data_IF_020538166183
#
_entry.id   IF_020538166183
#
_cell.length_a   1.000
_cell.length_b   1.000
_cell.length_c   1.000
_cell.angle_alpha   90.00
_cell.angle_beta   90.00
_cell.angle_gamma   90.00
#
_symmetry.space_group_name_H-M   'P 1'
#
loop_
_entity.id
_entity.type
_entity.pdbx_description
1 polymer ?
#
# COMPACT_ATOMS: atom_id res chain seq x y z
N UNK A 1 -7.44 -4.42 17.15
CA UNK A 1 -7.83 -3.51 16.23
C UNK A 1 -7.10 -4.19 15.08
N UNK A 2 -7.78 -3.58 13.96
CA UNK A 2 -7.99 -3.90 12.73
C UNK A 2 -6.44 -2.79 11.78
N UNK A 3 -5.46 -4.00 11.10
CA UNK A 3 -4.61 -2.70 10.74
C UNK A 3 -5.09 -2.84 8.98
N UNK A 4 -4.88 -1.20 8.83
CA UNK A 4 -5.34 -0.79 7.35
C UNK A 4 -4.68 0.14 6.81
N UNK A 5 -4.81 0.04 5.49
CA UNK A 5 -3.98 1.25 4.64
C UNK A 5 -4.26 2.26 5.10
N UNK A 6 -3.17 3.45 5.48
CA UNK A 6 -3.56 5.07 5.56
C UNK A 6 -3.03 5.97 4.48
N UNK A 7 -1.62 5.19 4.00
CA UNK A 7 -1.39 6.24 2.83
C UNK A 7 -0.60 5.48 2.40
N UNK A 8 -0.14 5.48 1.08
CA UNK A 8 1.19 4.53 -0.03
C UNK A 8 1.83 5.67 -0.46
N UNK A 9 3.25 6.16 -0.49
CA UNK A 9 4.07 6.68 -1.29
C UNK A 9 4.52 5.83 -2.74
N UNK A 10 3.96 6.74 -3.37
CA UNK A 10 4.63 6.62 -4.77
C UNK A 10 5.52 7.14 -5.47
N UNK A 11 6.50 6.76 -6.07
CA UNK A 11 7.81 7.29 -6.57
C UNK A 11 7.19 7.46 -8.11
N UNK A 12 6.78 8.83 -8.29
CA UNK A 12 6.03 9.06 -9.20
C UNK A 12 5.31 10.96 -9.49
N UNK A 13 5.44 11.68 -10.33
CA UNK A 13 5.16 12.92 -10.37
C UNK A 13 3.76 13.09 -10.24
N UNK A 14 2.75 14.23 -9.63
CA UNK A 14 1.63 14.70 -9.36
C UNK A 14 1.00 14.87 -11.17
N UNK A 15 1.92 15.57 -12.16
CA UNK A 15 1.66 15.91 -13.24
C UNK A 15 1.42 14.67 -14.47
N UNK A 16 1.97 13.54 -14.27
CA UNK A 16 1.84 12.52 -14.80
C UNK A 16 0.41 12.31 -14.28
N UNK A 17 0.33 11.50 -13.24
CA UNK A 17 -1.00 11.28 -12.43
C UNK A 17 -2.13 12.22 -12.96
N UNK A 18 -2.35 13.62 -13.00
CA UNK A 18 -3.48 14.33 -13.26
C UNK A 18 -3.40 13.89 -14.88
N UNK A 19 -2.39 13.93 -16.08
CA UNK A 19 -2.56 13.45 -17.20
C UNK A 19 -3.12 12.53 -17.53
N UNK A 20 -2.99 11.28 -16.64
CA UNK A 20 -3.57 9.93 -16.80
C UNK A 20 -5.16 10.02 -15.91
N UNK A 21 -5.43 11.77 -15.59
CA UNK A 21 -6.97 11.81 -15.45
C UNK A 21 -7.37 11.43 -13.52
N UNK A 22 -6.67 11.53 -13.15
CA UNK A 22 -6.51 11.30 -11.58
C UNK A 22 -6.91 12.59 -10.88
N UNK A 23 -7.24 12.50 -9.79
CA UNK A 23 -7.55 13.99 -9.12
C UNK A 23 -6.75 13.98 -8.09
N UNK A 24 -5.69 14.88 -8.26
CA UNK A 24 -4.70 15.17 -7.62
C UNK A 24 -4.16 16.59 -6.43
N UNK A 25 -4.24 16.50 -5.54
CA UNK A 25 -4.12 17.92 -4.54
C UNK A 25 -3.19 18.69 -4.70
N UNK A 26 -3.08 19.81 -4.19
CA UNK A 26 -1.77 20.77 -4.40
C UNK A 26 -0.69 20.59 -3.41
N UNK A 27 -0.77 19.33 -2.25
CA UNK A 27 0.12 18.84 -1.49
C UNK A 27 0.40 17.35 -2.10
N UNK A 28 0.46 17.12 -3.63
CA UNK A 28 0.39 15.55 -4.55
C UNK A 28 0.20 14.60 -4.08
N UNK A 29 -1.08 14.97 -3.33
CA UNK A 29 -1.90 13.33 -3.30
C UNK A 29 -3.54 13.15 -4.03
N UNK A 30 -3.16 12.03 -4.42
CA UNK A 30 -4.32 11.73 -4.83
C UNK A 30 -4.95 10.35 -4.04
N UNK A 31 -6.32 10.57 -3.66
CA UNK A 31 -7.24 9.93 -2.66
C UNK A 31 -7.93 9.09 -3.25
N UNK A 32 -8.02 7.87 -2.85
CA UNK A 32 -8.59 6.86 -3.40
C UNK A 32 -9.33 5.98 -2.61
N UNK A 33 -10.84 5.80 -2.55
CA UNK A 33 -11.36 5.69 -1.28
C UNK A 33 -11.17 6.12 0.35
N UNK A 34 -10.74 5.59 0.93
CA UNK A 34 -9.87 5.73 2.16
C UNK A 34 -8.44 6.22 1.94
N UNK A 35 -8.09 5.87 1.11
CA UNK A 35 -6.80 5.94 1.14
C UNK A 35 -5.84 7.02 0.43
N UNK A 36 -5.03 7.91 0.70
CA UNK A 36 -4.02 8.91 0.41
C UNK A 36 -2.81 8.06 -0.49
N UNK A 37 -2.74 8.25 -1.60
CA UNK A 37 -1.15 7.95 -2.57
C UNK A 37 -0.85 9.49 -2.43
N UNK A 38 0.65 9.06 -2.05
CA UNK A 38 1.59 10.29 -1.77
C UNK A 38 2.72 10.01 -3.18
N UNK A 39 2.56 11.42 -4.23
CA UNK A 39 3.24 11.16 -5.01
C UNK A 39 5.02 12.07 -4.42
N UNK A 40 6.12 11.52 -4.57
CA UNK A 40 7.30 11.70 -4.45
C UNK A 40 7.70 12.33 -5.54
N UNK A 41 7.24 12.79 -6.41
CA UNK A 41 8.50 13.30 -7.79
C UNK A 41 8.93 11.90 -8.20
N UNK A 42 10.03 13.03 -8.89
CA UNK A 42 11.17 12.09 -9.67
C UNK A 42 12.29 11.92 -8.31
N UNK A 43 12.47 10.89 -7.76
CA UNK A 43 13.23 10.12 -6.94
C UNK A 43 14.34 9.15 -7.68
N UNK A 44 15.21 8.81 -6.38
CA UNK A 44 15.61 7.57 -6.43
C UNK A 44 14.34 5.97 -6.18
N UNK A 45 14.69 5.28 -7.10
CA UNK A 45 13.60 4.15 -7.00
C UNK A 45 12.27 4.09 -8.33
N UNK A 46 11.84 3.55 -8.10
CA UNK A 46 10.49 3.15 -8.79
C UNK A 46 8.71 2.63 -8.20
N UNK A 47 7.78 3.48 -8.15
CA UNK A 47 6.60 2.39 -8.01
C UNK A 47 6.64 2.49 -6.38
N UNK A 48 5.82 1.96 -5.70
CA UNK A 48 5.13 2.33 -4.18
C UNK A 48 6.82 1.72 -3.43
N UNK A 49 7.39 2.86 -2.78
CA UNK A 49 8.19 3.27 -1.77
C UNK A 49 7.80 3.03 -0.41
N UNK A 50 6.60 2.57 0.10
CA UNK A 50 6.51 2.71 1.07
C UNK A 50 4.77 2.85 1.26
N UNK A 51 4.85 2.18 2.58
CA UNK A 51 3.04 2.49 3.16
C UNK A 51 3.02 3.12 4.78
N UNK A 52 1.93 3.55 4.94
CA UNK A 52 1.83 4.19 6.17
C UNK A 52 0.40 3.47 6.63
N UNK A 53 0.51 2.66 7.55
CA UNK A 53 -0.63 1.46 8.72
C UNK A 53 -1.02 2.12 9.63
N UNK A 54 -2.55 2.22 9.87
CA UNK A 54 -3.45 2.22 11.04
C UNK A 54 -3.65 1.09 12.17
N UNK A 55 -3.53 1.12 13.04
CA UNK A 55 -3.60 0.14 14.03
C UNK A 55 -2.58 -0.88 14.04
N UNK A 56 -1.51 0.39 13.93
CA UNK A 56 -0.28 -1.02 14.41
C UNK A 56 0.06 -0.87 15.91
N UNK A 57 1.05 -1.26 16.78
CA UNK A 57 1.46 -1.06 18.22
C UNK A 57 1.55 0.24 18.48
N UNK A 58 1.41 1.00 19.74
CA UNK A 58 1.74 1.89 20.05
C UNK A 58 3.80 1.97 20.09
N UNK A 59 4.06 3.04 19.62
CA UNK A 59 5.51 3.70 19.36
C UNK A 59 6.04 3.20 18.56
N UNK A 60 5.34 2.84 17.64
CA UNK A 60 6.04 1.77 16.05
C UNK A 60 6.86 2.82 15.30
N UNK A 61 7.82 2.21 15.28
CA UNK A 61 9.16 2.54 13.90
C UNK A 61 9.85 1.68 13.73
N UNK A 62 9.75 1.70 12.30
CA UNK A 62 10.71 0.63 11.57
C UNK A 62 10.13 0.27 10.48
N UNK A 63 10.41 -1.03 9.78
CA UNK A 63 9.66 -1.69 8.69
C UNK A 63 9.00 -2.94 8.94
N UNK A 64 8.83 -3.36 7.89
CA UNK A 64 7.42 -4.99 7.71
C UNK A 64 8.49 -5.67 6.66
N UNK A 65 9.55 -6.56 7.12
CA UNK A 65 10.13 -7.19 6.10
C UNK A 65 10.92 -6.40 4.89
N UNK A 66 11.72 -5.28 5.15
CA UNK A 66 12.45 -4.82 4.22
C UNK A 66 11.49 -3.45 3.80
N UNK A 67 10.50 -3.16 4.32
CA UNK A 67 9.12 -2.15 3.80
C UNK A 67 8.82 -1.45 4.71
N UNK A 68 9.35 0.22 4.31
CA UNK A 68 9.70 1.07 5.29
C UNK A 68 7.83 0.80 5.47
N UNK A 69 7.87 1.13 6.75
CA UNK A 69 6.32 1.34 7.54
C UNK A 69 6.21 2.36 8.58
N UNK A 70 5.25 3.19 7.81
CA UNK A 70 5.25 4.32 9.32
C UNK A 70 3.56 4.00 9.69
N UNK A 71 3.56 4.93 11.15
CA UNK A 71 1.96 4.52 11.73
C UNK A 71 1.37 5.73 11.00
N UNK A 72 -0.09 5.20 10.69
CA UNK A 72 -0.88 6.50 10.47
C UNK A 72 -1.90 6.42 11.17
N UNK A 73 -1.85 7.59 11.82
CA UNK A 73 -3.19 8.44 13.13
C UNK A 73 -4.65 8.83 12.55
N UNK A 74 -3.93 9.41 11.25
CA UNK A 74 -5.50 10.43 10.92
C UNK A 74 -6.33 9.36 10.67
N UNK A 75 -7.37 10.08 10.61
CA UNK A 75 -9.04 9.28 9.32
C UNK A 75 -8.74 9.01 8.14
N UNK A 76 -9.54 8.19 7.61
CA UNK A 76 -9.73 7.81 6.64
C UNK A 76 -9.83 9.16 5.82
N UNK A 77 -9.21 9.03 4.58
CA UNK A 77 -9.52 9.82 3.75
C UNK A 77 -10.72 10.37 3.02
N UNK A 78 -11.28 11.55 2.93
CA UNK A 78 -12.57 11.67 2.14
C UNK A 78 -12.29 11.54 1.18
N UNK A 79 -13.25 10.51 0.56
CA UNK A 79 -13.35 10.03 -0.97
C UNK A 79 -13.50 11.08 -1.84
N UNK A 80 -12.37 11.86 -2.86
CA UNK A 80 -12.38 12.56 -3.94
C UNK A 80 -13.57 12.03 -5.13
N UNK A 81 -14.20 12.93 -5.93
CA UNK A 81 -15.26 12.91 -7.08
C UNK A 81 -14.03 12.54 -8.27
N UNK A 82 -13.02 11.54 -8.80
CA UNK A 82 -12.40 11.43 -9.26
C UNK A 82 -12.50 11.21 -11.00
N UNK A 83 -12.23 11.99 -11.86
CA UNK A 83 -12.65 12.03 -13.36
C UNK A 83 -12.85 10.49 -14.28
N UNK A 84 -11.59 9.55 -13.43
CA UNK A 84 -11.61 8.14 -13.85
C UNK A 84 -12.92 7.08 -13.04
N UNK A 85 -13.38 8.07 -12.63
CA UNK A 85 -14.17 7.07 -11.56
C UNK A 85 -14.06 6.22 -10.32
N UNK A 86 -12.38 6.23 -10.02
CA UNK A 86 -12.02 5.37 -9.34
C UNK A 86 -12.36 5.17 -7.41
N UNK A 87 -12.83 4.41 -7.43
CA UNK A 87 -13.76 4.83 -5.57
C UNK A 87 -12.79 3.66 -4.53
N UNK A 88 -12.00 2.50 -5.27
CA UNK A 88 -11.48 1.92 -3.94
C UNK A 88 -10.00 1.17 -5.25
N UNK A 89 -8.98 0.98 -3.58
CA UNK A 89 -7.78 0.11 -3.85
C UNK A 89 -8.13 -1.45 -3.93
N UNK A 90 -8.13 -2.02 -4.95
CA UNK A 90 -8.52 -3.63 -4.20
C UNK A 90 -7.38 -4.22 -3.92
N UNK A 91 -6.48 -4.17 -4.24
CA UNK A 91 -4.92 -4.90 -3.93
C UNK A 91 -3.74 -4.43 -3.90
N UNK A 92 -2.47 -4.48 -2.84
CA UNK A 92 -1.61 -3.58 -3.13
C UNK A 92 -0.69 -5.26 -3.80
N UNK A 93 -0.08 -5.46 -4.34
CA UNK A 93 1.04 -6.31 -4.66
C UNK A 93 2.55 -6.58 -3.73
N UNK A 94 2.81 -7.48 -2.84
CA UNK A 94 4.02 -7.62 -2.67
C UNK A 94 4.78 -8.44 -3.47
N UNK A 95 5.91 -8.65 -3.73
CA UNK A 95 7.10 -9.43 -4.04
C UNK A 95 8.01 -9.88 -3.17
N UNK A 96 8.11 -11.36 -2.59
CA UNK A 96 8.83 -12.00 -1.55
C UNK A 96 10.02 -12.54 -2.07
N UNK A 97 11.11 -12.12 -2.01
CA UNK A 97 12.00 -13.80 -2.18
C UNK A 97 12.31 -14.38 -1.20
N UNK A 98 11.40 -14.16 0.36
CA UNK A 98 11.01 -15.90 1.28
C UNK A 98 9.75 -15.26 1.69
N UNK A 99 8.67 -15.93 1.41
CA UNK A 99 6.92 -15.37 1.72
C UNK A 99 6.99 -16.06 3.19
N UNK A 100 7.68 -16.87 4.03
CA UNK A 100 7.56 -17.44 5.24
C UNK A 100 8.13 -16.15 5.71
N UNK A 101 9.00 -15.20 5.42
CA UNK A 101 9.73 -14.35 6.40
C UNK A 101 8.99 -13.16 6.84
N UNK A 102 8.52 -12.88 5.12
CA UNK A 102 6.95 -12.05 5.07
C UNK A 102 6.30 -11.85 5.91
N UNK A 103 5.59 -13.07 6.00
CA UNK A 103 3.88 -13.69 6.89
C UNK A 103 4.26 -13.84 8.37
N UNK A 104 5.84 -14.28 8.60
CA UNK A 104 6.09 -14.27 9.73
C UNK A 104 6.25 -12.38 10.37
N UNK A 105 6.40 -11.84 9.57
CA UNK A 105 7.22 -10.24 9.88
C UNK A 105 5.70 -9.32 9.30
N UNK A 106 4.84 -9.81 8.38
CA UNK A 106 3.43 -9.41 9.07
C UNK A 106 2.33 -9.42 10.19
N UNK A 107 2.98 -11.12 10.86
CA UNK A 107 2.08 -11.73 11.77
C UNK A 107 2.74 -11.18 12.81
N UNK A 108 3.66 -10.24 13.21
CA UNK A 108 4.52 -9.82 14.05
C UNK A 108 3.44 -8.36 14.80
N UNK A 109 2.88 -8.21 13.79
CA UNK A 109 1.96 -6.77 13.84
C UNK A 109 0.40 -6.96 13.22
N UNK A 110 0.35 -8.22 13.97
CA UNK A 110 -1.01 -8.94 14.02
C UNK A 110 -1.74 -8.98 12.64
N UNK A 111 -1.15 -9.21 11.50
CA UNK A 111 -1.45 -9.30 9.97
C UNK A 111 -1.43 -11.01 9.79
N UNK A 112 -2.97 -11.28 9.60
CA UNK A 112 -2.52 -12.89 10.10
C UNK A 112 -2.91 -13.23 8.28
N UNK A 113 -2.61 -14.16 7.57
CA UNK A 113 -3.15 -14.90 6.23
C UNK A 113 -4.51 -15.56 6.27
N UNK A 114 -4.89 -15.11 5.10
CA UNK A 114 -6.78 -15.50 4.91
C UNK A 114 -6.86 -16.44 4.43
N UNK A 115 -5.76 -16.44 3.34
CA UNK A 115 -5.89 -17.22 2.26
C UNK A 115 -4.32 -17.70 1.34
N UNK A 116 -3.57 -19.27 1.14
CA UNK A 116 -2.84 -19.24 0.28
C UNK A 116 -3.03 -19.92 -1.18
N UNK A 117 -2.37 -19.68 -2.22
CA UNK A 117 -2.90 -20.51 -3.28
C UNK A 117 -1.43 -20.51 -4.10
N UNK A 118 -1.25 -21.60 -4.26
CA UNK A 118 -0.04 -21.94 -5.17
C UNK A 118 -1.02 -21.88 -6.97
N UNK A 119 0.05 -21.41 -7.71
CA UNK A 119 -0.28 -20.89 -9.40
C UNK A 119 0.87 -20.84 -10.19
N UNK A 120 0.78 -19.99 -11.25
CA UNK A 120 2.28 -19.81 -11.93
C UNK A 120 1.65 -18.63 -12.60
N UNK A 121 2.93 -18.06 -13.03
CA UNK A 121 3.65 -16.21 -12.96
C UNK A 121 4.52 -16.79 -14.38
N UNK A 122 4.37 -16.36 -15.53
CA UNK A 122 5.42 -16.32 -16.61
C UNK A 122 5.80 -18.02 -16.70
N UNK A 123 5.16 -18.77 -16.30
CA UNK A 123 5.15 -20.47 -16.33
C UNK A 123 5.98 -21.66 -15.48
N UNK A 124 6.39 -20.36 -14.28
CA UNK A 124 7.01 -20.06 -13.28
C UNK A 124 5.97 -20.72 -12.10
N UNK A 125 6.59 -21.56 -11.13
CA UNK A 125 5.36 -22.24 -10.17
C UNK A 125 5.74 -20.53 -8.84
N UNK A 126 4.74 -20.12 -8.27
CA UNK A 126 4.66 -19.05 -7.36
C UNK A 126 3.37 -19.48 -6.36
N UNK A 127 3.30 -18.94 -4.99
CA UNK A 127 2.75 -18.74 -4.03
C UNK A 127 2.56 -18.03 -3.76
N UNK A 128 0.94 -17.62 -3.84
CA UNK A 128 0.37 -16.12 -3.51
C UNK A 128 -0.35 -16.43 -1.55
N UNK A 129 -0.08 -15.38 -1.13
CA UNK A 129 -0.68 -15.19 0.33
C UNK A 129 -1.85 -14.11 0.26
N UNK A 130 -2.74 -14.13 0.30
CA UNK A 130 -3.62 -13.24 0.88
C UNK A 130 -3.95 -12.61 2.03
N UNK A 131 -3.89 -11.23 2.70
CA UNK A 131 -4.05 -10.18 3.71
C UNK A 131 -4.82 -9.39 3.32
N UNK A 132 -5.64 -9.17 4.71
CA UNK A 132 -6.92 -7.94 4.16
C UNK A 132 -6.51 -6.96 5.34
N UNK A 133 -6.09 -5.73 4.62
CA UNK A 133 -5.36 -4.58 5.17
C UNK A 133 -6.90 -3.56 5.33
N UNK A 134 -8.12 -3.54 5.21
CA UNK A 134 -9.29 -2.79 5.32
C UNK A 134 -10.50 -3.80 4.08
#
# INVERSE_FOLDING_TARGET
MTITVGELQVVDTADAWRRAGFDVDSEAVCRVGGVGIRLLGHGQGTGIASWALRGLPGGWAGELDGIPTAAWHDDPATPGAHPNGVIAIDHVVLLSPDLGRTVESLAAVGVQPRRERDGELGGRPIRQVFFRLG
#
